data_IF_237994343386
#
_entry.id   IF_237994343386
#
_cell.length_a   1.000
_cell.length_b   1.000
_cell.length_c   1.000
_cell.angle_alpha   90.00
_cell.angle_beta   90.00
_cell.angle_gamma   90.00
#
_symmetry.space_group_name_H-M   'P 1'
#
loop_
_entity.id
_entity.type
_entity.pdbx_description
1 polymer ?
#
# COMPACT_ATOMS: atom_id res chain seq x y z
N UNK A 1 4.16 21.07 -16.63
CA UNK A 1 3.51 19.58 -15.70
C UNK A 1 2.29 20.46 -15.96
N UNK A 2 1.09 19.72 -16.36
CA UNK A 2 -0.26 19.98 -16.12
C UNK A 2 -1.29 19.34 -15.30
N UNK A 3 -1.66 20.25 -14.43
CA UNK A 3 -2.46 19.85 -13.45
C UNK A 3 -3.87 19.27 -14.20
N UNK A 4 -3.71 17.80 -14.10
CA UNK A 4 -4.90 17.04 -14.56
C UNK A 4 -6.16 17.13 -13.59
N UNK A 5 -7.53 17.38 -13.72
CA UNK A 5 -8.80 17.51 -12.77
C UNK A 5 -9.53 16.03 -13.21
N UNK A 6 -9.90 15.08 -12.01
CA UNK A 6 -10.93 14.51 -12.53
C UNK A 6 -12.16 14.36 -11.60
N UNK A 7 -13.42 14.21 -11.93
CA UNK A 7 -14.73 14.37 -10.79
C UNK A 7 -14.14 13.57 -9.71
N UNK A 8 -14.74 13.86 -8.55
CA UNK A 8 -14.74 13.04 -7.31
C UNK A 8 -15.68 12.17 -7.50
N UNK A 9 -15.35 10.83 -7.60
CA UNK A 9 -16.46 9.56 -7.08
C UNK A 9 -16.95 10.02 -5.30
N UNK A 10 -18.15 10.09 -4.77
CA UNK A 10 -18.41 9.72 -3.20
C UNK A 10 -18.32 9.15 -2.63
N UNK A 11 -17.85 8.13 -2.96
CA UNK A 11 -17.84 6.82 -2.51
C UNK A 11 -16.28 6.15 -1.26
N UNK A 12 -15.69 7.39 -1.45
CA UNK A 12 -14.57 7.06 -0.74
C UNK A 12 -14.28 8.06 1.04
N UNK A 13 -15.55 8.09 1.55
CA UNK A 13 -15.66 7.93 2.57
C UNK A 13 -15.14 9.27 3.68
N UNK A 14 -13.78 9.99 3.56
CA UNK A 14 -13.34 10.71 4.10
C UNK A 14 -14.40 12.27 4.33
N UNK A 15 -14.75 12.47 5.31
CA UNK A 15 -15.78 13.44 5.05
C UNK A 15 -15.40 15.60 4.81
N UNK A 16 -15.97 16.04 5.46
CA UNK A 16 -17.24 16.68 6.02
C UNK A 16 -18.47 16.73 4.82
N UNK A 17 -19.69 16.06 6.10
CA UNK A 17 -21.16 16.76 4.84
C UNK A 17 -20.96 18.31 4.51
N UNK A 18 -20.47 18.56 3.27
CA UNK A 18 -21.08 20.03 2.69
C UNK A 18 -21.31 18.93 1.41
N UNK A 19 -22.78 18.78 1.44
CA UNK A 19 -23.71 18.06 -0.07
C UNK A 19 -23.85 19.87 -0.53
N UNK A 20 -23.09 20.34 -1.75
CA UNK A 20 -23.66 20.88 -2.91
C UNK A 20 -22.03 21.69 -3.44
N UNK A 21 -21.88 21.01 -3.89
CA UNK A 21 -20.94 22.19 -4.94
C UNK A 21 -20.25 20.90 -5.90
N UNK A 22 -20.99 20.56 -7.29
CA UNK A 22 -20.78 20.17 -8.66
C UNK A 22 -19.54 20.28 -9.34
N UNK A 23 -18.65 21.35 -8.83
CA UNK A 23 -17.53 21.66 -9.17
C UNK A 23 -16.42 21.71 -8.59
N UNK A 24 -16.66 21.15 -7.18
CA UNK A 24 -15.14 20.63 -6.75
C UNK A 24 -14.58 19.46 -7.21
N UNK A 25 -13.75 20.27 -7.51
CA UNK A 25 -12.35 19.27 -8.16
C UNK A 25 -11.28 18.56 -6.74
N UNK A 26 -11.56 17.43 -7.39
CA UNK A 26 -10.61 16.56 -6.06
C UNK A 26 -9.19 16.47 -6.80
N UNK A 27 -8.29 17.66 -5.46
CA UNK A 27 -6.71 17.81 -5.91
C UNK A 27 -6.53 16.70 -6.24
N UNK A 28 -5.76 16.21 -7.34
CA UNK A 28 -5.01 14.77 -7.82
C UNK A 28 -4.13 15.53 -6.89
N UNK A 29 -3.89 14.69 -5.39
CA UNK A 29 -2.06 14.71 -5.17
C UNK A 29 -1.40 14.32 -5.83
N UNK A 30 -0.34 15.25 -6.36
CA UNK A 30 0.68 14.79 -7.13
C UNK A 30 1.68 14.39 -6.31
N UNK A 31 2.19 12.70 -6.25
CA UNK A 31 3.43 12.67 -5.61
C UNK A 31 4.64 12.73 -6.19
N UNK A 32 5.84 13.20 -5.45
CA UNK A 32 7.19 13.15 -6.33
C UNK A 32 7.57 12.09 -5.94
N UNK A 33 7.99 11.14 -7.52
CA UNK A 33 8.80 10.06 -7.21
C UNK A 33 10.10 9.79 -7.16
N UNK A 34 10.44 8.48 -6.07
CA UNK A 34 11.21 8.68 -5.50
C UNK A 34 11.65 6.80 -6.33
N UNK A 35 12.95 6.72 -6.28
CA UNK A 35 13.52 5.61 -6.45
C UNK A 35 13.55 4.30 -5.70
N UNK A 36 13.00 3.22 -6.17
CA UNK A 36 12.83 1.79 -5.13
C UNK A 36 13.84 1.38 -5.36
N UNK A 37 14.52 0.74 -4.00
CA UNK A 37 15.41 -0.48 -4.06
C UNK A 37 15.01 -1.56 -4.80
N UNK A 38 15.89 -2.24 -5.26
CA UNK A 38 15.69 -3.61 -6.25
C UNK A 38 15.41 -4.81 -5.05
N UNK A 39 15.85 -4.86 -4.10
CA UNK A 39 15.70 -5.58 -2.86
C UNK A 39 14.77 -5.01 -1.90
N UNK A 40 13.78 -4.05 -2.34
CA UNK A 40 12.78 -4.18 -1.31
C UNK A 40 11.63 -5.37 -1.73
N UNK A 41 10.63 -5.58 -0.86
CA UNK A 41 9.43 -5.69 -0.86
C UNK A 41 8.78 -4.37 -0.37
N UNK A 42 7.77 -4.03 -1.89
CA UNK A 42 7.15 -2.25 -2.13
C UNK A 42 6.48 -2.97 -3.33
N UNK A 43 5.97 -1.84 -3.69
CA UNK A 43 5.54 -1.65 -4.97
C UNK A 43 6.43 -0.37 -5.76
N UNK A 44 5.96 -0.70 -6.85
CA UNK A 44 6.59 0.40 -7.78
C UNK A 44 6.33 0.35 -9.46
N UNK A 45 6.26 1.36 -9.80
CA UNK A 45 5.71 2.08 -10.93
C UNK A 45 6.98 1.07 -12.21
N UNK A 46 6.10 0.19 -12.99
CA UNK A 46 6.87 -0.73 -14.35
C UNK A 46 5.88 -0.53 -15.42
N UNK A 47 6.15 0.05 -16.57
CA UNK A 47 5.59 0.17 -17.92
C UNK A 47 4.15 0.72 -17.75
N UNK A 48 4.27 1.90 -16.86
CA UNK A 48 3.06 2.34 -16.61
C UNK A 48 2.14 2.25 -15.82
N UNK A 49 2.38 0.77 -15.22
CA UNK A 49 1.47 0.85 -14.16
C UNK A 49 1.93 0.68 -12.69
N UNK A 50 1.21 0.85 -11.70
CA UNK A 50 2.18 0.24 -10.50
C UNK A 50 1.63 -1.41 -9.99
N UNK A 51 3.17 -1.86 -9.49
CA UNK A 51 3.02 -3.28 -9.28
C UNK A 51 3.67 -3.40 -8.45
N UNK A 52 3.66 -4.91 -7.40
CA UNK A 52 4.46 -5.16 -6.59
C UNK A 52 5.58 -5.88 -7.07
N UNK A 53 6.76 -5.42 -5.71
CA UNK A 53 7.86 -5.91 -6.09
C UNK A 53 8.08 -6.84 -4.67
N UNK A 54 8.07 -7.83 -4.85
CA UNK A 54 8.29 -9.41 -3.83
C UNK A 54 8.86 -10.31 -4.13
N UNK A 55 10.67 -9.97 -3.15
CA UNK A 55 11.69 -10.23 -2.99
C UNK A 55 11.28 -11.77 -1.97
N UNK A 56 10.41 -11.76 -1.72
CA UNK A 56 10.26 -13.22 -0.34
C UNK A 56 10.83 -14.26 -0.89
N UNK A 57 11.76 -15.02 -0.45
CA UNK A 57 11.62 -16.40 -1.06
C UNK A 57 11.57 -17.70 -0.06
N UNK A 58 10.77 -16.76 1.29
CA UNK A 58 10.58 -17.75 2.22
C UNK A 58 8.88 -18.51 2.36
N UNK A 59 8.45 -19.09 3.14
CA UNK A 59 7.04 -19.96 3.26
C UNK A 59 6.25 -19.26 3.35
N UNK A 60 6.43 -17.60 3.81
CA UNK A 60 4.81 -17.02 3.61
C UNK A 60 5.31 -16.05 2.62
N UNK A 61 5.86 -16.24 1.76
CA UNK A 61 5.85 -15.29 0.33
C UNK A 61 4.66 -14.99 -0.10
N UNK A 62 3.57 -15.34 0.02
CA UNK A 62 2.24 -15.48 -0.57
C UNK A 62 1.67 -14.48 0.34
N UNK A 63 1.85 -14.37 2.03
CA UNK A 63 1.49 -13.21 2.83
C UNK A 63 2.08 -12.12 2.51
N UNK A 64 3.55 -11.69 1.95
CA UNK A 64 3.90 -10.94 1.57
C UNK A 64 3.13 -10.37 0.46
N UNK A 65 3.19 -10.93 -0.44
CA UNK A 65 2.40 -11.02 -2.07
C UNK A 65 1.22 -9.55 -1.21
N UNK A 66 0.05 -10.38 -0.51
CA UNK A 66 -1.12 -9.75 0.00
C UNK A 66 -0.63 -8.14 0.62
N UNK A 67 0.70 -8.75 1.22
CA UNK A 67 0.68 -6.89 2.25
C UNK A 67 0.81 -5.88 1.13
N UNK A 68 2.22 -6.40 0.70
CA UNK A 68 2.10 -5.35 -0.54
C UNK A 68 0.67 -4.91 -1.85
N UNK A 69 -0.09 -5.84 -2.04
CA UNK A 69 -1.16 -5.69 -2.82
C UNK A 69 -1.84 -4.75 -1.79
N UNK A 70 -1.82 -4.78 -0.96
CA UNK A 70 -2.46 -3.36 0.29
C UNK A 70 -2.25 -2.29 -0.21
N UNK A 71 -0.80 -1.91 -0.05
CA UNK A 71 -0.38 -0.87 -0.32
C UNK A 71 -0.81 -0.25 -1.70
N UNK A 72 -0.52 -1.56 -2.81
CA UNK A 72 -1.02 -0.85 -4.49
C UNK A 72 -2.43 -0.31 -4.05
N UNK A 73 -3.39 -0.79 -3.64
CA UNK A 73 -4.54 -0.35 -3.57
C UNK A 73 -5.05 0.70 -2.84
N UNK A 74 -4.14 1.03 -2.11
CA UNK A 74 -3.83 2.40 -1.06
C UNK A 74 -3.32 3.61 -2.19
N UNK A 75 -2.58 3.05 -2.46
CA UNK A 75 -1.70 4.30 -3.67
C UNK A 75 -2.56 4.03 -4.81
N UNK A 76 -3.50 3.83 -5.20
CA UNK A 76 -4.10 3.64 -6.52
C UNK A 76 -5.32 4.45 -6.68
N UNK A 77 -6.17 4.73 -4.85
CA UNK A 77 -6.99 5.01 -3.86
C UNK A 77 -6.99 6.44 -3.88
N UNK A 78 -5.35 6.49 -3.58
CA UNK A 78 -4.30 7.86 -3.14
C UNK A 78 -4.28 9.10 -4.60
N UNK A 79 -3.85 8.11 -5.39
CA UNK A 79 -2.83 8.78 -5.90
C UNK A 79 -3.62 8.56 -8.06
N UNK A 80 -4.77 8.00 -7.76
CA UNK A 80 -5.61 7.44 -9.07
C UNK A 80 -5.01 6.50 -10.06
N UNK A 81 -5.50 6.01 -11.03
CA UNK A 81 -5.20 4.80 -11.56
C UNK A 81 -4.04 5.11 -12.33
N UNK A 82 -3.51 6.49 -12.71
CA UNK A 82 -2.55 6.80 -14.10
C UNK A 82 -1.53 7.35 -12.96
N UNK A 83 -1.54 7.32 -11.84
CA UNK A 83 -0.13 7.34 -10.90
C UNK A 83 1.16 7.20 -11.61
N UNK A 84 1.59 5.88 -12.41
CA UNK A 84 2.78 6.02 -13.22
C UNK A 84 3.07 6.10 -14.33
N UNK A 85 1.90 6.79 -15.12
CA UNK A 85 1.79 7.38 -16.62
C UNK A 85 2.96 8.32 -16.62
N UNK A 86 4.25 8.00 -17.20
CA UNK A 86 5.00 9.13 -17.25
C UNK A 86 6.11 9.33 -16.27
N UNK A 87 6.20 7.93 -15.26
CA UNK A 87 7.04 8.11 -14.18
C UNK A 87 7.96 6.72 -14.49
N UNK A 88 9.26 7.21 -14.27
CA UNK A 88 10.58 6.23 -14.39
C UNK A 88 10.18 4.93 -13.68
N UNK A 89 10.19 3.55 -14.32
CA UNK A 89 10.30 2.41 -14.15
C UNK A 89 11.11 2.13 -12.65
N UNK A 90 10.54 1.25 -11.75
CA UNK A 90 11.60 1.16 -10.66
C UNK A 90 11.23 2.94 -9.70
N UNK A 91 9.90 3.42 -9.91
CA UNK A 91 10.22 4.66 -8.87
C UNK A 91 8.63 4.47 -8.30
N UNK A 92 8.08 5.41 -7.15
CA UNK A 92 7.38 5.11 -6.58
C UNK A 92 6.88 6.55 -6.42
N UNK A 93 5.37 7.24 -6.58
CA UNK A 93 5.66 8.25 -6.32
C UNK A 93 4.73 8.42 -4.94
N UNK A 94 5.44 9.17 -4.17
CA UNK A 94 5.25 9.39 -2.80
C UNK A 94 5.03 10.91 -2.32
N UNK A 95 4.58 11.35 -0.84
CA UNK A 95 4.57 12.50 -0.28
C UNK A 95 2.73 13.54 -1.00
N UNK A 96 2.70 14.31 -1.04
CA UNK A 96 1.68 15.34 -0.72
C UNK A 96 1.16 15.25 0.50
N UNK A 97 -0.07 16.70 0.29
CA UNK A 97 -0.53 16.70 2.00
C UNK A 97 -1.09 15.44 2.56
N UNK A 98 -0.83 15.39 3.85
CA UNK A 98 -1.76 14.28 4.78
C UNK A 98 -0.57 12.71 4.38
N UNK A 99 0.25 13.01 3.69
CA UNK A 99 1.01 11.75 3.13
C UNK A 99 1.40 10.64 4.63
N UNK A 100 2.29 11.46 5.34
CA UNK A 100 2.58 10.58 7.02
C UNK A 100 1.48 9.84 7.23
N UNK A 101 0.18 10.11 7.55
CA UNK A 101 -1.02 9.52 8.06
C UNK A 101 -2.01 8.93 7.26
N UNK A 102 -1.57 8.48 5.76
CA UNK A 102 -2.04 8.20 4.95
C UNK A 102 -0.86 6.44 5.20
N UNK A 103 0.45 7.08 4.79
CA UNK A 103 1.32 6.01 4.75
C UNK A 103 0.97 5.16 6.42
N UNK A 104 1.10 5.81 7.28
CA UNK A 104 0.68 4.75 8.78
C UNK A 104 -0.61 3.96 8.60
N UNK A 105 -1.42 4.47 7.77
CA UNK A 105 -2.98 4.11 7.83
C UNK A 105 -2.87 2.45 7.15
N UNK A 106 -1.49 3.41 5.16
CA UNK A 106 -1.91 2.00 4.83
C UNK A 106 -0.89 0.68 5.22
N UNK A 107 -0.03 1.57 6.05
CA UNK A 107 0.60 0.32 6.81
C UNK A 107 0.10 -0.80 7.86
N UNK A 108 -0.80 -0.17 8.58
CA UNK A 108 -1.62 -0.94 9.17
C UNK A 108 -2.20 -1.48 8.24
N UNK A 109 -3.13 -1.40 7.73
CA UNK A 109 -4.03 -2.48 7.16
C UNK A 109 -3.29 -3.41 6.33
N UNK A 110 -1.85 -3.14 5.62
CA UNK A 110 -1.18 -4.25 4.93
C UNK A 110 -0.56 -4.85 5.88
N UNK A 111 0.09 -4.90 7.53
CA UNK A 111 0.35 -5.69 8.12
C UNK A 111 -1.12 -6.69 8.80
N UNK A 112 -2.31 -5.92 9.20
CA UNK A 112 -3.56 -6.32 9.34
C UNK A 112 -3.40 -7.72 8.16
N UNK A 113 -3.68 -7.56 6.77
CA UNK A 113 -4.22 -8.26 5.68
C UNK A 113 -2.90 -9.66 6.02
N UNK A 114 -1.45 -8.77 5.85
CA UNK A 114 -0.68 -9.90 6.03
C UNK A 114 -0.66 -11.02 7.02
N UNK A 115 -0.77 -10.24 8.31
CA UNK A 115 -0.75 -10.69 9.84
C UNK A 115 -1.88 -12.36 9.53
N UNK A 116 -3.43 -11.89 9.23
CA UNK A 116 -4.16 -12.81 8.74
C UNK A 116 -4.23 -13.61 7.77
N UNK A 117 -3.37 -13.51 7.08
CA UNK A 117 -2.84 -15.12 6.06
C UNK A 117 -1.57 -15.50 6.77
N UNK A 118 -1.02 -15.11 7.40
CA UNK A 118 0.19 -15.84 8.21
C UNK A 118 -0.40 -16.48 9.54
N UNK A 119 -1.39 -16.08 9.92
CA UNK A 119 -2.31 -17.28 10.91
C UNK A 119 -3.38 -18.37 10.16
N UNK A 120 -3.35 -17.87 9.29
CA UNK A 120 -4.44 -18.98 8.18
C UNK A 120 -3.13 -19.99 7.60
N UNK A 121 -1.83 -19.72 7.30
CA UNK A 121 -1.04 -20.57 6.53
C UNK A 121 -0.12 -21.23 7.74
N UNK A 122 -0.33 -20.67 8.97
CA UNK A 122 0.36 -21.66 10.26
C UNK A 122 -0.39 -22.49 10.77
N UNK A 123 -1.63 -22.96 10.65
CA UNK A 123 -2.69 -23.72 10.94
C UNK A 123 -2.07 -24.71 9.99
N UNK A 124 -1.54 -25.28 8.80
CA UNK A 124 -1.32 -25.93 7.82
C UNK A 124 0.19 -26.04 7.33
N UNK A 125 0.76 -25.29 7.87
CA UNK A 125 2.56 -25.39 7.72
C UNK A 125 3.21 -26.42 8.17
N UNK A 126 4.23 -27.00 7.14
CA UNK A 126 4.70 -28.13 8.00
C UNK A 126 5.82 -27.79 9.16
N UNK A 127 6.21 -28.76 9.90
CA UNK A 127 7.04 -28.49 11.01
C UNK A 127 7.61 -27.19 10.89
N UNK A 128 8.76 -27.61 9.73
CA UNK A 128 10.36 -26.91 9.33
C UNK A 128 10.00 -25.55 9.26
N UNK A 129 8.50 -24.96 8.62
CA UNK A 129 8.23 -23.80 8.06
C UNK A 129 7.91 -22.83 9.30
N UNK A 130 6.75 -23.49 10.37
CA UNK A 130 6.00 -23.29 11.55
C UNK A 130 6.87 -21.85 12.20
N UNK A 131 8.24 -22.27 13.01
CA UNK A 131 8.62 -21.12 13.32
C UNK A 131 9.46 -20.03 12.32
N UNK A 132 9.78 -20.01 10.99
CA UNK A 132 9.66 -18.67 10.12
C UNK A 132 8.42 -17.78 10.06
N UNK A 133 7.36 -18.69 9.78
CA UNK A 133 5.79 -18.24 9.68
C UNK A 133 5.53 -17.13 11.24
N UNK A 134 5.83 -18.20 12.23
CA UNK A 134 5.44 -17.49 13.85
C UNK A 134 6.48 -16.47 14.08
N UNK A 135 7.21 -16.40 13.92
CA UNK A 135 8.18 -15.04 14.37
C UNK A 135 7.38 -14.27 12.92
N UNK A 136 7.23 -14.49 11.82
CA UNK A 136 6.87 -13.25 11.01
C UNK A 136 5.56 -12.43 11.52
N UNK A 137 4.56 -13.18 12.23
CA UNK A 137 3.37 -13.09 13.10
C UNK A 137 3.69 -12.01 13.77
N UNK A 138 4.77 -12.57 14.86
CA UNK A 138 5.66 -11.28 16.33
C UNK A 138 5.82 -10.38 14.96
N UNK A 139 6.49 -10.38 14.40
CA UNK A 139 6.93 -9.06 13.70
C UNK A 139 5.83 -7.98 13.22
N UNK A 140 4.86 -8.76 12.56
CA UNK A 140 3.60 -7.72 12.27
C UNK A 140 2.84 -7.56 13.04
N UNK A 141 3.10 -8.22 14.38
CA UNK A 141 2.12 -7.31 15.69
C UNK A 141 3.57 -6.24 16.29
N UNK A 142 4.71 -6.08 15.92
CA UNK A 142 5.06 -5.38 16.64
C UNK A 142 4.88 -4.21 15.60
N UNK A 143 4.71 -4.67 14.54
CA UNK A 143 4.45 -3.50 13.48
C UNK A 143 3.29 -2.57 13.52
N UNK A 144 1.86 -3.42 13.83
CA UNK A 144 0.82 -3.09 14.24
C UNK A 144 0.85 -2.13 15.56
N UNK A 145 1.57 -2.74 16.52
CA UNK A 145 2.00 -1.59 17.60
C UNK A 145 2.45 -0.46 17.70
N UNK A 146 4.02 -0.44 16.55
CA UNK A 146 4.13 0.91 16.70
C UNK A 146 3.51 1.77 15.65
N UNK A 147 2.87 1.32 15.19
CA UNK A 147 2.10 2.35 13.81
C UNK A 147 0.89 2.96 14.61
N UNK A 148 0.71 2.51 16.02
CA UNK A 148 -0.52 2.67 16.95
C UNK A 148 -1.88 2.50 16.29
N UNK A 149 -2.25 1.54 15.27
CA UNK A 149 -3.31 0.55 14.72
C UNK A 149 -4.19 0.45 15.82
N UNK A 150 -5.49 1.19 16.02
CA UNK A 150 -6.61 1.15 17.01
C UNK A 150 -7.55 -0.15 15.63
#
# INVERSE_FOLDING_TARGET
MTNRQRPCDPASGDGPTSATDPRATCRIVTGTPVAVGTSANTIKCQGGRLVVQNNNSGPDRECTQRHEEQHKRDWETRYGPDLCVGVTNGHLPVGGDGYAEFLRQSECRAYQVGKSCRQTLLATASAADRPLIQRAIVRDDAQLGSNSCT
#
